data_IF_134947741022
#
_entry.id   IF_134947741022
#
_cell.length_a   1.000
_cell.length_b   1.000
_cell.length_c   1.000
_cell.angle_alpha   90.00
_cell.angle_beta   90.00
_cell.angle_gamma   90.00
#
_symmetry.space_group_name_H-M   'P 1'
#
loop_
_entity.id
_entity.type
_entity.pdbx_description
1 polymer ?
#
# COMPACT_ATOMS: atom_id res chain seq x y z
N UNK A 1 -45.90 53.12 66.81
CA UNK A 1 -45.56 54.10 65.58
C UNK A 1 -44.95 53.59 64.61
N UNK A 2 -45.56 53.59 63.34
CA UNK A 2 -44.69 52.49 62.61
C UNK A 2 -43.62 53.00 61.81
N UNK A 3 -42.25 52.42 61.54
CA UNK A 3 -41.25 53.93 60.96
C UNK A 3 -41.15 53.25 59.49
N UNK A 4 -40.86 54.74 58.70
CA UNK A 4 -41.71 54.51 57.32
C UNK A 4 -39.88 54.03 56.91
N UNK A 5 -40.05 52.99 56.59
CA UNK A 5 -38.74 52.09 55.72
C UNK A 5 -38.16 52.88 54.11
N UNK A 6 -39.01 53.77 53.85
CA UNK A 6 -38.31 54.67 52.82
C UNK A 6 -37.43 55.91 53.62
N UNK A 7 -37.18 56.60 54.97
CA UNK A 7 -36.41 57.04 55.83
C UNK A 7 -34.68 56.22 56.08
N UNK A 8 -35.50 54.37 56.33
CA UNK A 8 -34.51 54.10 56.65
C UNK A 8 -32.85 53.47 55.81
N UNK A 9 -34.18 53.22 54.36
CA UNK A 9 -32.90 53.23 53.19
C UNK A 9 -32.58 54.94 52.97
N UNK A 10 -32.85 55.46 53.17
CA UNK A 10 -32.08 56.82 52.81
C UNK A 10 -30.91 56.85 53.79
N UNK A 11 -30.78 56.61 54.95
CA UNK A 11 -30.00 56.90 56.09
C UNK A 11 -29.02 55.57 55.37
N UNK A 12 -29.17 54.54 55.11
CA UNK A 12 -28.61 53.75 54.50
C UNK A 12 -27.75 53.98 53.37
N UNK A 13 -28.26 54.54 52.30
CA UNK A 13 -27.60 54.30 51.11
C UNK A 13 -26.86 55.64 51.17
N UNK A 14 -26.48 56.17 52.59
CA UNK A 14 -25.22 57.28 52.40
C UNK A 14 -24.08 56.03 52.81
N UNK A 15 -24.49 55.77 53.70
CA UNK A 15 -23.29 54.41 53.84
C UNK A 15 -22.84 53.63 52.79
N UNK A 16 -22.04 53.44 52.27
CA UNK A 16 -20.94 52.61 51.16
C UNK A 16 -20.21 52.29 51.76
N UNK A 17 -20.76 50.89 52.41
CA UNK A 17 -19.69 49.72 52.93
C UNK A 17 -18.75 49.18 51.97
N UNK A 18 -17.22 49.19 51.80
CA UNK A 18 -16.81 48.67 50.31
C UNK A 18 -16.69 46.86 50.61
N UNK A 19 -17.27 46.66 49.50
CA UNK A 19 -17.16 45.21 49.89
C UNK A 19 -15.68 44.33 50.40
N UNK A 20 -15.95 43.09 51.19
CA UNK A 20 -14.22 42.81 51.39
C UNK A 20 -13.62 42.42 50.41
N UNK A 21 -12.22 42.51 50.65
CA UNK A 21 -11.31 42.20 49.21
C UNK A 21 -11.39 40.85 48.85
N UNK A 22 -11.50 40.20 47.65
CA UNK A 22 -11.40 39.09 46.97
C UNK A 22 -13.26 38.27 47.03
N UNK A 23 -14.18 39.13 47.66
CA UNK A 23 -15.48 38.71 47.25
C UNK A 23 -15.97 38.70 45.66
N UNK A 24 -15.69 39.21 44.66
CA UNK A 24 -16.18 38.85 43.52
C UNK A 24 -15.48 37.43 43.18
N UNK A 25 -13.62 37.22 43.69
CA UNK A 25 -13.57 35.83 43.36
C UNK A 25 -14.23 34.63 43.78
N UNK A 26 -14.32 34.96 44.94
CA UNK A 26 -15.41 34.17 45.90
C UNK A 26 -16.52 33.70 45.59
N UNK A 27 -17.69 34.36 45.05
CA UNK A 27 -18.89 34.70 44.61
C UNK A 27 -18.51 33.80 42.74
N UNK A 28 -17.32 33.73 42.39
CA UNK A 28 -17.22 33.41 41.03
C UNK A 28 -17.02 31.37 41.10
N UNK A 29 -16.06 31.49 42.01
CA UNK A 29 -15.81 30.24 42.31
C UNK A 29 -17.14 29.53 43.17
N UNK A 30 -18.11 29.93 43.67
CA UNK A 30 -19.07 29.11 43.85
C UNK A 30 -20.46 29.05 42.70
N UNK A 31 -19.99 30.40 42.10
CA UNK A 31 -20.91 30.06 40.89
C UNK A 31 -20.57 29.19 39.83
N UNK A 32 -19.23 29.23 39.66
CA UNK A 32 -18.52 28.08 38.54
C UNK A 32 -18.50 26.44 39.34
N UNK A 33 -18.86 26.23 40.70
CA UNK A 33 -19.12 24.84 41.37
C UNK A 33 -20.21 24.70 40.75
N UNK A 34 -21.62 25.60 40.90
CA UNK A 34 -23.20 25.32 41.09
C UNK A 34 -23.70 25.09 39.68
N UNK A 35 -22.52 25.37 38.25
CA UNK A 35 -23.17 25.49 37.01
C UNK A 35 -23.05 24.16 36.63
N UNK A 36 -23.83 23.42 35.76
CA UNK A 36 -24.64 22.25 35.50
C UNK A 36 -23.24 22.17 34.40
N UNK A 37 -22.25 20.49 34.97
CA UNK A 37 -20.96 20.50 33.85
C UNK A 37 -21.60 19.79 32.16
N UNK A 38 -21.43 20.33 31.21
CA UNK A 38 -22.13 20.05 30.31
C UNK A 38 -21.13 19.01 29.64
N UNK A 39 -21.43 16.93 30.04
CA UNK A 39 -20.04 16.35 29.35
C UNK A 39 -20.85 16.88 27.90
N UNK A 40 -19.60 17.03 27.21
CA UNK A 40 -19.68 17.09 25.52
C UNK A 40 -19.27 15.30 25.35
N UNK A 41 -20.41 14.90 24.52
CA UNK A 41 -20.81 13.23 23.78
C UNK A 41 -19.87 12.89 23.20
N UNK A 42 -18.62 11.91 23.66
CA UNK A 42 -17.83 11.14 23.56
C UNK A 42 -18.12 10.48 22.06
N UNK A 43 -19.90 10.39 21.67
CA UNK A 43 -19.93 9.63 20.11
C UNK A 43 -19.91 10.54 19.26
N UNK A 44 -19.68 11.72 19.00
CA UNK A 44 -19.14 12.33 17.85
C UNK A 44 -17.85 12.03 17.00
N UNK A 45 -16.58 11.97 18.02
CA UNK A 45 -15.82 11.71 17.71
C UNK A 45 -15.92 10.26 17.22
N UNK A 46 -16.67 9.24 17.77
CA UNK A 46 -16.91 7.85 17.41
C UNK A 46 -17.41 7.66 15.94
N UNK A 47 -18.08 8.27 15.84
CA UNK A 47 -18.79 8.19 13.83
C UNK A 47 -17.88 8.97 13.35
N UNK A 48 -17.10 10.31 13.55
CA UNK A 48 -16.21 10.57 12.57
C UNK A 48 -15.19 9.33 12.30
N UNK A 49 -15.18 8.50 13.76
CA UNK A 49 -13.48 7.44 13.34
C UNK A 49 -14.46 6.37 12.72
N UNK A 50 -15.71 5.86 12.97
CA UNK A 50 -16.22 5.32 11.81
C UNK A 50 -16.38 5.54 10.90
N UNK A 51 -16.58 6.72 10.35
CA UNK A 51 -16.51 7.10 8.38
C UNK A 51 -15.41 6.70 7.83
N UNK A 52 -14.36 6.97 8.58
CA UNK A 52 -13.06 6.72 8.10
C UNK A 52 -12.61 5.46 7.71
N UNK A 53 -13.27 4.61 9.45
CA UNK A 53 -13.04 3.10 9.02
C UNK A 53 -13.50 2.74 7.88
N UNK A 54 -14.91 2.87 7.45
CA UNK A 54 -15.35 2.32 6.58
C UNK A 54 -14.56 2.58 4.65
N UNK A 55 -14.18 4.24 5.08
CA UNK A 55 -13.67 4.87 3.47
C UNK A 55 -12.55 3.81 3.58
N UNK A 56 -11.76 3.97 4.42
CA UNK A 56 -10.22 2.81 4.37
C UNK A 56 -10.60 1.83 4.05
N UNK A 57 -11.64 1.11 4.77
CA UNK A 57 -11.93 -0.64 4.63
C UNK A 57 -12.40 -0.36 2.75
N UNK A 58 -13.22 0.30 2.28
CA UNK A 58 -13.59 0.05 0.70
C UNK A 58 -12.88 0.80 0.07
N UNK A 59 -12.02 1.85 0.17
CA UNK A 59 -10.75 1.81 -0.52
C UNK A 59 -10.01 1.12 -0.63
N UNK A 60 -9.56 0.09 0.56
CA UNK A 60 -8.38 -0.80 0.65
C UNK A 60 -9.23 -1.81 -0.37
N UNK A 61 -10.33 -2.74 0.25
CA UNK A 61 -11.02 -3.45 -1.18
C UNK A 61 -10.72 -3.14 -2.21
N UNK A 62 -11.51 -2.22 -2.79
CA UNK A 62 -11.11 -1.62 -3.85
C UNK A 62 -10.10 -1.83 -4.84
N UNK A 63 -8.71 -1.18 -3.85
CA UNK A 63 -7.55 -1.29 -4.15
C UNK A 63 -7.03 -2.54 -4.15
N UNK A 64 -7.20 -3.55 -3.34
CA UNK A 64 -6.91 -5.00 -3.99
C UNK A 64 -7.83 -5.67 -4.87
N UNK A 65 -9.10 -5.28 -5.20
CA UNK A 65 -9.46 -5.90 -6.46
C UNK A 65 -9.26 -5.27 -7.73
N UNK A 66 -9.16 -4.02 -7.58
CA UNK A 66 -8.92 -3.59 -9.51
C UNK A 66 -6.79 -3.46 -9.01
N UNK A 67 -6.02 -3.71 -8.35
CA UNK A 67 -4.95 -4.30 -8.42
C UNK A 67 -4.75 -5.52 -8.01
N UNK A 68 -4.43 -6.89 -8.58
CA UNK A 68 -3.84 -8.16 -8.84
C UNK A 68 -2.74 -7.55 -8.64
N UNK A 69 -2.65 -7.16 -7.70
CA UNK A 69 -0.49 -7.08 -6.69
C UNK A 69 -0.83 -7.71 -5.28
N UNK A 70 -0.44 -8.42 -5.00
CA UNK A 70 -0.15 -9.15 -3.66
C UNK A 70 0.27 -7.75 -2.43
N UNK A 71 -0.55 -7.65 -1.65
CA UNK A 71 0.87 -7.10 -0.57
C UNK A 71 1.45 -8.42 0.38
N UNK A 72 2.73 -8.51 -0.15
CA UNK A 72 3.53 -9.39 1.12
C UNK A 72 3.48 -8.22 2.36
N UNK A 73 3.04 -9.03 3.91
CA UNK A 73 4.01 -9.06 4.63
C UNK A 73 4.25 -10.29 5.45
N UNK A 74 5.43 -10.86 5.67
CA UNK A 74 5.91 -11.24 6.78
C UNK A 74 5.52 -12.85 7.39
N UNK A 75 6.48 -13.83 7.50
CA UNK A 75 6.70 -14.71 8.13
C UNK A 75 6.19 -15.21 9.42
N UNK A 76 4.79 -16.02 8.93
CA UNK A 76 4.57 -17.26 10.20
C UNK A 76 4.49 -18.59 8.88
N UNK A 77 5.69 -19.32 9.53
CA UNK A 77 5.32 -20.73 9.00
C UNK A 77 4.28 -21.30 9.78
N UNK A 78 3.24 -21.54 8.56
CA UNK A 78 2.04 -22.65 9.15
C UNK A 78 1.99 -23.68 8.31
N UNK A 79 2.00 -24.58 8.35
CA UNK A 79 1.98 -26.23 7.41
C UNK A 79 0.61 -27.01 7.69
N UNK A 80 0.34 -26.42 6.56
CA UNK A 80 -0.66 -26.83 6.14
C UNK A 80 -2.15 -25.93 6.08
N UNK A 81 -2.34 -25.47 4.48
CA UNK A 81 -3.33 -25.12 4.36
C UNK A 81 -3.74 -25.28 2.54
N UNK A 82 -4.01 -26.99 2.32
CA UNK A 82 -4.03 -26.56 0.89
C UNK A 82 -5.36 -25.78 0.34
N UNK A 83 -5.02 -25.07 0.09
CA UNK A 83 -6.01 -23.90 -0.97
C UNK A 83 -6.04 -24.75 -2.08
N UNK A 84 -6.83 -25.06 -2.07
CA UNK A 84 -7.58 -26.09 -3.86
C UNK A 84 -8.34 -25.19 -3.90
N UNK A 85 -7.59 -23.81 -4.62
CA UNK A 85 -8.29 -23.50 -5.25
C UNK A 85 -7.62 -23.88 -6.91
N UNK A 86 -8.28 -24.40 -8.12
CA UNK A 86 -7.94 -24.90 -9.16
C UNK A 86 -6.93 -25.24 -9.46
N UNK A 87 -6.91 -26.26 -9.74
CA UNK A 87 -5.51 -27.84 -10.02
C UNK A 87 -5.06 -26.35 -11.71
N UNK A 88 -4.44 -25.80 -11.91
CA UNK A 88 -4.11 -24.74 -12.99
C UNK A 88 -3.21 -25.74 -13.44
N UNK A 89 -3.71 -26.26 -14.68
CA UNK A 89 -3.05 -27.00 -15.53
C UNK A 89 -1.65 -25.98 -16.27
N UNK A 90 -0.29 -26.40 -16.16
CA UNK A 90 -0.01 -25.59 -16.61
C UNK A 90 0.63 -26.20 -18.01
N UNK A 91 1.24 -25.89 -18.78
CA UNK A 91 1.72 -26.15 -20.28
C UNK A 91 2.96 -27.69 -20.34
N UNK A 92 3.36 -27.63 -19.14
CA UNK A 92 4.62 -28.47 -18.89
C UNK A 92 3.46 -29.84 -18.19
N UNK A 93 2.34 -29.54 -17.90
CA UNK A 93 1.42 -31.21 -17.54
C UNK A 93 0.84 -31.29 -18.72
N UNK A 94 0.72 -30.71 -20.18
CA UNK A 94 0.37 -31.56 -21.17
C UNK A 94 1.14 -32.25 -22.03
N UNK A 95 2.45 -32.63 -21.63
CA UNK A 95 3.08 -33.31 -22.12
C UNK A 95 4.64 -33.82 -21.63
N UNK A 96 5.33 -34.79 -21.58
CA UNK A 96 6.89 -35.08 -21.12
C UNK A 96 7.35 -33.60 -21.66
N UNK A 97 7.50 -33.90 -23.27
CA UNK A 97 8.01 -32.74 -24.12
C UNK A 97 7.62 -31.59 -23.81
N UNK A 98 6.69 -30.89 -23.72
CA UNK A 98 6.56 -29.35 -23.33
C UNK A 98 6.83 -29.32 -22.00
N UNK A 99 6.91 -29.88 -20.86
CA UNK A 99 7.74 -29.78 -19.83
C UNK A 99 9.23 -29.63 -19.56
N UNK A 100 9.97 -30.36 -20.28
CA UNK A 100 11.45 -30.23 -20.38
C UNK A 100 11.14 -28.65 -21.04
N UNK A 101 10.44 -28.24 -22.25
CA UNK A 101 10.56 -26.78 -22.49
C UNK A 101 10.19 -25.89 -21.80
N UNK A 102 9.33 -26.07 -20.76
CA UNK A 102 8.97 -25.35 -19.74
C UNK A 102 9.84 -24.79 -18.75
N UNK A 103 10.55 -26.35 -18.21
CA UNK A 103 10.93 -25.95 -17.60
C UNK A 103 12.55 -25.06 -17.72
N UNK A 104 12.72 -25.47 -19.17
CA UNK A 104 14.33 -25.10 -19.76
C UNK A 104 14.21 -23.69 -20.14
N UNK A 105 13.11 -22.73 -20.52
CA UNK A 105 13.08 -21.42 -20.31
C UNK A 105 13.14 -20.88 -18.93
N UNK A 106 12.21 -21.43 -17.73
CA UNK A 106 11.68 -21.35 -16.66
C UNK A 106 13.13 -20.76 -15.46
N UNK A 107 13.95 -22.08 -16.36
CA UNK A 107 15.06 -22.15 -15.59
C UNK A 107 15.63 -20.83 -16.11
N UNK A 108 16.30 -21.09 -17.45
CA UNK A 108 17.16 -19.89 -17.83
C UNK A 108 16.47 -18.49 -17.31
N UNK A 109 15.57 -18.34 -17.88
CA UNK A 109 15.27 -16.77 -17.13
C UNK A 109 15.47 -16.69 -15.49
N UNK A 110 15.12 -17.74 -14.85
CA UNK A 110 15.24 -17.49 -13.30
C UNK A 110 16.88 -17.31 -13.18
N UNK A 111 18.10 -17.96 -14.14
CA UNK A 111 19.02 -18.08 -13.70
C UNK A 111 19.40 -16.59 -14.61
N UNK A 112 18.92 -16.07 -15.32
CA UNK A 112 19.56 -14.20 -15.73
C UNK A 112 18.96 -13.74 -14.94
N UNK A 113 17.72 -13.94 -14.11
CA UNK A 113 17.10 -12.62 -13.47
C UNK A 113 17.94 -12.79 -12.26
N UNK A 114 18.92 -13.95 -11.97
CA UNK A 114 19.57 -13.88 -10.44
C UNK A 114 21.07 -13.07 -10.57
N UNK A 115 21.65 -13.26 -11.89
CA UNK A 115 22.54 -12.64 -12.56
C UNK A 115 22.25 -11.32 -12.68
N UNK A 116 21.35 -10.36 -12.37
CA UNK A 116 20.89 -9.07 -12.97
C UNK A 116 21.68 -8.34 -11.53
N UNK A 117 22.39 -7.22 -11.72
CA UNK A 117 23.11 -6.64 -11.26
C UNK A 117 22.78 -5.08 -11.24
N UNK A 118 21.75 -4.40 -9.94
CA UNK A 118 21.32 -3.35 -10.43
C UNK A 118 21.99 -2.07 -9.43
N UNK A 119 22.08 -1.03 -9.97
CA UNK A 119 23.06 0.37 -9.18
C UNK A 119 22.46 1.68 -9.94
N UNK A 120 22.66 2.47 -9.45
CA UNK A 120 21.98 3.85 -9.55
C UNK A 120 21.97 4.05 -10.94
N UNK A 121 23.26 3.82 -11.76
CA UNK A 121 23.31 4.17 -12.87
C UNK A 121 22.42 3.48 -13.92
N UNK A 122 22.48 1.93 -13.64
CA UNK A 122 21.50 1.03 -14.67
C UNK A 122 20.16 0.97 -14.31
N UNK A 123 19.51 1.54 -13.25
CA UNK A 123 18.28 1.40 -12.82
C UNK A 123 17.19 1.31 -13.56
N UNK A 124 17.21 2.79 -14.82
CA UNK A 124 16.06 3.26 -15.15
C UNK A 124 15.98 2.54 -16.55
N UNK A 125 16.91 1.74 -17.03
CA UNK A 125 17.00 0.69 -17.75
C UNK A 125 16.84 -0.53 -17.18
N UNK A 126 17.60 -0.94 -16.64
CA UNK A 126 16.25 -2.50 -15.86
C UNK A 126 15.18 -2.13 -15.55
N UNK A 127 14.57 -0.92 -14.81
CA UNK A 127 13.17 -1.11 -14.67
C UNK A 127 12.25 -0.79 -16.12
N UNK A 128 12.63 -0.34 -16.93
CA UNK A 128 12.07 -0.66 -18.38
C UNK A 128 11.67 -2.02 -18.70
N UNK A 129 13.07 -2.45 -18.88
CA UNK A 129 13.15 -3.68 -19.25
C UNK A 129 11.93 -4.82 -17.99
N UNK A 130 12.29 -4.72 -16.95
CA UNK A 130 10.98 -5.32 -15.80
C UNK A 130 9.71 -5.08 -15.93
N UNK A 131 9.18 -3.43 -16.49
CA UNK A 131 7.96 -3.51 -16.64
C UNK A 131 7.69 -4.25 -18.01
N UNK A 132 8.69 -4.58 -18.72
CA UNK A 132 8.08 -5.36 -19.94
C UNK A 132 7.88 -6.49 -19.87
N UNK A 133 8.67 -7.16 -19.10
CA UNK A 133 8.88 -8.78 -18.26
C UNK A 133 7.45 -9.02 -17.57
N UNK A 134 7.12 -7.86 -16.78
CA UNK A 134 5.65 -7.73 -16.06
C UNK A 134 4.88 -7.84 -16.97
N UNK A 135 4.69 -7.12 -18.30
CA UNK A 135 3.44 -7.37 -19.21
C UNK A 135 3.07 -8.69 -19.69
N UNK A 136 4.86 -9.28 -20.47
CA UNK A 136 4.53 -10.78 -20.99
C UNK A 136 4.73 -11.80 -19.77
N UNK A 137 4.56 -11.15 -17.93
CA UNK A 137 3.89 -12.22 -17.03
C UNK A 137 2.87 -12.59 -17.05
N UNK A 138 1.77 -11.26 -17.01
CA UNK A 138 0.55 -11.29 -17.22
C UNK A 138 0.07 -11.87 -18.15
N UNK A 139 0.65 -11.62 -19.36
CA UNK A 139 -0.17 -12.59 -20.64
C UNK A 139 0.11 -13.84 -20.73
N UNK A 140 0.74 -14.10 -20.46
CA UNK A 140 1.42 -16.02 -19.52
C UNK A 140 -0.02 -16.35 -18.74
N UNK A 141 -0.25 -15.61 -17.94
CA UNK A 141 -1.11 -16.49 -16.60
C UNK A 141 -2.77 -16.11 -17.65
N UNK A 142 -2.99 -15.42 -18.03
CA UNK A 142 -3.72 -14.77 -18.64
C UNK A 142 -3.86 -16.18 -19.73
N UNK A 143 -3.15 -16.40 -20.29
CA UNK A 143 -2.49 -17.68 -21.62
C UNK A 143 -2.77 -19.22 -20.50
N UNK A 144 -2.90 -19.48 -19.27
CA UNK A 144 -2.81 -20.19 -18.58
C UNK A 144 -4.35 -20.46 -18.53
N UNK A 145 -5.07 -19.22 -17.94
CA UNK A 145 -6.31 -18.88 -17.88
C UNK A 145 -7.07 -19.75 -18.96
N UNK A 146 -6.70 -19.47 -20.03
CA UNK A 146 -7.51 -19.58 -21.17
C UNK A 146 -7.14 -21.30 -21.91
N UNK A 147 -5.82 -21.65 -21.61
CA UNK A 147 -5.67 -23.09 -21.32
C UNK A 147 -6.74 -23.95 -21.11
N UNK A 148 -6.79 -23.38 -18.94
CA UNK A 148 -7.68 -24.41 -18.58
C UNK A 148 -9.05 -24.36 -18.64
N UNK A 149 -9.41 -23.37 -18.95
CA UNK A 149 -11.09 -22.74 -19.62
C UNK A 149 -11.11 -23.21 -20.91
N UNK A 150 -10.44 -23.50 -22.10
CA UNK A 150 -10.77 -23.87 -23.30
C UNK A 150 -10.27 -25.07 -23.72
N UNK A 151 -9.14 -25.63 -22.98
CA UNK A 151 -8.91 -26.28 -23.31
C UNK A 151 -7.28 -26.78 -24.00
N UNK A 152 -6.43 -27.56 -24.08
CA UNK A 152 -5.66 -27.20 -24.64
C UNK A 152 -5.61 -27.57 -26.20
N UNK A 153 -4.86 -26.47 -27.09
CA UNK A 153 -4.96 -26.00 -28.43
C UNK A 153 -3.62 -25.69 -28.80
N UNK A 154 -3.02 -26.10 -30.40
CA UNK A 154 -1.64 -25.62 -30.82
C UNK A 154 -2.08 -23.94 -30.50
N UNK A 155 -2.84 -22.93 -30.74
CA UNK A 155 -2.19 -22.18 -30.66
C UNK A 155 -2.05 -21.00 -29.12
N UNK A 156 -2.74 -21.51 -28.26
CA UNK A 156 -2.44 -21.21 -26.76
C UNK A 156 -1.14 -22.00 -26.65
N UNK A 157 -0.87 -22.87 -26.68
CA UNK A 157 0.69 -24.29 -26.35
C UNK A 157 1.37 -22.94 -27.08
N UNK A 158 1.55 -22.51 -28.41
CA UNK A 158 2.69 -21.93 -28.95
C UNK A 158 2.73 -20.84 -28.79
N UNK A 159 1.46 -19.82 -28.42
CA UNK A 159 1.40 -18.91 -27.47
C UNK A 159 2.34 -18.59 -26.35
N UNK A 160 2.31 -19.82 -25.27
CA UNK A 160 3.08 -19.66 -24.29
C UNK A 160 3.90 -19.98 -24.24
N UNK A 161 4.49 -21.08 -25.19
CA UNK A 161 6.20 -21.48 -25.45
C UNK A 161 7.01 -19.89 -26.22
N UNK A 162 6.06 -19.45 -26.82
CA UNK A 162 6.48 -18.02 -27.72
C UNK A 162 6.47 -16.64 -26.45
N UNK A 163 5.74 -16.70 -25.12
CA UNK A 163 5.90 -15.59 -24.15
C UNK A 163 6.72 -16.01 -23.11
N UNK A 164 7.32 -17.18 -23.10
CA UNK A 164 8.29 -17.83 -22.19
C UNK A 164 9.41 -17.53 -23.31
N UNK A 165 9.67 -17.39 -24.40
CA UNK A 165 11.19 -17.11 -25.36
C UNK A 165 11.08 -15.79 -25.63
N UNK A 166 10.24 -14.89 -25.56
CA UNK A 166 10.03 -13.67 -25.37
C UNK A 166 10.43 -12.94 -23.98
N UNK A 167 10.46 -13.40 -23.00
CA UNK A 167 10.86 -12.96 -21.83
C UNK A 167 12.54 -13.30 -21.47
N UNK A 168 12.90 -14.85 -22.40
CA UNK A 168 13.77 -15.05 -22.10
C UNK A 168 15.03 -14.19 -23.20
N UNK A 169 14.68 -13.58 -24.38
CA UNK A 169 14.99 -12.75 -25.27
C UNK A 169 15.07 -11.20 -24.80
N UNK A 170 14.37 -11.03 -23.95
CA UNK A 170 14.65 -9.69 -23.52
C UNK A 170 15.34 -9.59 -22.55
N UNK A 171 15.25 -10.58 -21.28
CA UNK A 171 16.55 -10.75 -20.54
C UNK A 171 17.74 -10.34 -20.82
N UNK A 172 18.15 -11.47 -21.99
CA UNK A 172 19.49 -11.34 -22.90
C UNK A 172 19.80 -10.14 -23.19
N UNK A 173 19.05 -9.27 -23.82
CA UNK A 173 18.85 -7.91 -24.31
C UNK A 173 19.27 -7.18 -23.25
N UNK A 174 18.97 -7.19 -22.30
CA UNK A 174 18.88 -6.17 -20.87
C UNK A 174 20.52 -6.69 -20.79
N UNK A 175 20.85 -8.24 -20.42
CA UNK A 175 22.32 -8.51 -20.67
C UNK A 175 23.42 -7.36 -21.08
N UNK A 176 22.82 -7.61 -22.96
CA UNK A 176 23.87 -7.16 -23.44
C UNK A 176 23.82 -5.52 -23.45
N UNK A 177 22.77 -5.16 -23.15
CA UNK A 177 22.70 -3.17 -22.92
C UNK A 177 23.53 -2.79 -21.63
N UNK A 178 24.13 -3.42 -20.16
CA UNK A 178 24.31 -3.53 -19.09
C UNK A 178 26.02 -3.93 -19.62
N UNK A 179 26.44 -4.69 -20.24
CA UNK A 179 27.43 -5.18 -20.30
C UNK A 179 28.05 -3.94 -21.49
N UNK A 180 27.74 -3.43 -22.49
CA UNK A 180 27.65 -2.26 -22.97
C UNK A 180 27.69 -0.84 -22.17
N UNK A 181 27.13 -0.51 -21.17
CA UNK A 181 27.14 0.44 -20.32
C UNK A 181 28.33 0.35 -19.67
N UNK A 182 29.10 -0.88 -19.19
CA UNK A 182 30.05 -0.91 -18.04
C UNK A 182 30.95 -0.70 -19.18
N UNK A 183 31.39 -1.06 -20.45
CA UNK A 183 32.46 -1.30 -21.43
C UNK A 183 32.26 0.29 -21.52
N UNK A 184 31.44 1.13 -22.18
CA UNK A 184 31.60 2.42 -21.84
C UNK A 184 32.34 3.74 -20.97
N UNK A 185 31.73 3.03 -20.10
CA UNK A 185 32.52 3.85 -18.57
C UNK A 185 34.11 3.78 -18.66
N UNK A 186 34.38 2.59 -18.88
CA UNK A 186 35.95 1.93 -19.01
C UNK A 186 36.77 2.90 -19.92
N UNK A 187 36.22 2.72 -20.26
CA UNK A 187 36.61 3.47 -21.83
C UNK A 187 37.06 5.25 -21.43
N UNK A 188 35.88 5.68 -20.87
CA UNK A 188 35.49 6.97 -20.30
C UNK A 188 36.75 7.63 -19.03
N UNK A 189 36.74 6.25 -18.82
CA UNK A 189 37.90 6.62 -17.14
C UNK A 189 39.15 6.69 -17.65
N UNK A 190 39.55 5.53 -18.19
CA UNK A 190 41.09 5.34 -18.57
C UNK A 190 41.31 6.81 -19.64
N UNK A 191 40.79 7.64 -19.99
CA UNK A 191 41.34 8.76 -21.12
C UNK A 191 41.51 9.88 -20.04
N UNK A 192 40.51 9.88 -19.02
CA UNK A 192 40.45 10.89 -17.99
C UNK A 192 41.77 10.61 -17.04
N UNK A 193 42.34 9.85 -16.86
CA UNK A 193 43.86 9.24 -16.14
C UNK A 193 44.84 9.37 -17.01
N UNK A 194 45.34 9.91 -18.02
CA UNK A 194 46.30 10.47 -18.99
C UNK A 194 46.18 11.86 -19.00
#
# INVERSE_FOLDING_TARGET
MAQDLRELFKEEKEKKQPMKKGHEERFLNRLDKELPIQRKSTFYFIKIAASILVLFSLGIYAYINFNDEVPQPSVIVDKGTENKGSQEYSLGDLSPDLKKIENYYVANINLELSRLEVSDENKALVDDFMSRLSELDKEYQRLNIELNEIGPNDQTINALIKNLQLRLQLLQKLKLKLDQLKSSENEQVTLQSI
#
